data_IF_242878770869
#
_entry.id   IF_242878770869
#
_cell.length_a   1.000
_cell.length_b   1.000
_cell.length_c   1.000
_cell.angle_alpha   90.00
_cell.angle_beta   90.00
_cell.angle_gamma   90.00
#
_symmetry.space_group_name_H-M   'P 1'
#
loop_
_entity.id
_entity.type
_entity.pdbx_description
1 polymer ?
#
# COMPACT_ATOMS: atom_id res chain seq x y z
N UNK A 1 3.98 -17.97 -7.76
CA UNK A 1 4.90 -17.65 -6.71
C UNK A 1 4.30 -16.55 -6.16
N UNK A 2 4.31 -15.95 -4.62
CA UNK A 2 3.98 -15.39 -3.87
C UNK A 2 4.87 -14.05 -3.22
N UNK A 3 4.73 -12.42 -3.31
CA UNK A 3 5.60 -11.78 -2.82
C UNK A 3 4.35 -11.26 -2.11
N UNK A 4 4.58 -10.91 -0.11
CA UNK A 4 4.07 -9.90 0.38
C UNK A 4 4.91 -9.09 1.27
N UNK A 5 4.10 -7.84 1.77
CA UNK A 5 5.11 -7.13 2.72
C UNK A 5 3.63 -6.01 3.50
N UNK A 6 4.02 -6.35 4.49
CA UNK A 6 2.94 -5.14 5.78
C UNK A 6 3.65 -4.28 6.30
N UNK A 7 3.05 -3.00 6.01
CA UNK A 7 4.09 -1.97 7.18
C UNK A 7 2.93 -0.94 6.92
N UNK A 8 3.93 0.03 7.92
CA UNK A 8 2.78 1.56 8.19
C UNK A 8 3.60 2.31 6.96
N UNK A 9 2.37 3.61 6.74
CA UNK A 9 3.24 3.93 5.73
C UNK A 9 1.87 5.74 5.23
N UNK A 10 2.70 6.46 5.21
CA UNK A 10 1.87 7.62 4.40
C UNK A 10 1.52 7.60 3.32
N UNK A 11 -0.14 7.89 3.07
CA UNK A 11 -0.41 7.58 2.02
C UNK A 11 0.22 8.05 1.02
N UNK A 12 0.55 9.04 0.67
CA UNK A 12 1.07 10.01 -0.31
C UNK A 12 2.72 9.73 -0.50
N UNK A 13 3.04 8.97 0.39
CA UNK A 13 4.51 8.68 0.69
C UNK A 13 4.69 6.81 -0.44
N UNK A 14 3.66 5.88 -0.06
CA UNK A 14 3.38 4.99 -1.13
C UNK A 14 2.61 5.15 -2.00
N UNK A 15 2.16 6.56 -2.51
CA UNK A 15 1.46 6.62 -3.92
C UNK A 15 2.66 7.28 -4.67
N UNK A 16 3.54 7.82 -4.26
CA UNK A 16 4.73 8.94 -4.68
C UNK A 16 5.66 7.70 -5.23
N UNK A 17 5.85 6.76 -4.37
CA UNK A 17 6.96 5.12 -4.35
C UNK A 17 6.08 4.45 -5.25
N UNK A 18 5.29 4.24 -5.28
CA UNK A 18 5.02 3.15 -6.43
C UNK A 18 4.54 3.43 -7.83
N UNK A 19 4.09 5.02 -8.15
CA UNK A 19 4.21 5.97 -9.55
C UNK A 19 5.74 5.86 -9.75
N UNK A 20 6.28 6.08 -9.32
CA UNK A 20 8.07 6.17 -9.66
C UNK A 20 8.15 4.39 -10.33
N UNK A 21 7.56 2.99 -9.59
CA UNK A 21 8.18 2.27 -10.02
C UNK A 21 7.06 1.98 -11.34
N UNK A 22 5.82 2.60 -11.27
CA UNK A 22 5.23 2.84 -12.44
C UNK A 22 5.71 3.09 -13.86
N UNK A 23 6.27 4.64 -13.52
CA UNK A 23 7.27 5.47 -14.47
C UNK A 23 9.06 4.40 -14.98
N UNK A 24 9.41 3.98 -13.69
CA UNK A 24 10.60 3.32 -14.38
C UNK A 24 10.41 1.94 -15.03
N UNK A 25 9.44 1.23 -15.29
CA UNK A 25 8.48 0.05 -15.70
C UNK A 25 7.89 0.16 -16.89
N UNK A 26 7.68 1.02 -16.93
CA UNK A 26 6.58 1.81 -17.80
C UNK A 26 5.08 1.24 -18.03
N UNK A 27 4.90 0.43 -16.84
CA UNK A 27 3.51 -0.20 -16.10
C UNK A 27 2.71 0.51 -16.24
N UNK A 28 0.90 0.55 -16.48
CA UNK A 28 0.32 1.08 -16.01
C UNK A 28 -0.13 0.86 -14.52
N UNK A 29 -0.40 2.30 -14.13
CA UNK A 29 -0.95 2.27 -12.46
C UNK A 29 -2.44 2.56 -12.89
N UNK A 30 -3.08 1.44 -12.06
CA UNK A 30 -4.45 1.75 -11.87
C UNK A 30 -4.71 2.55 -10.29
N UNK A 31 -6.03 2.86 -10.15
CA UNK A 31 -6.59 3.05 -8.88
C UNK A 31 -7.67 2.36 -8.66
N UNK A 32 -8.10 1.88 -7.20
CA UNK A 32 -9.19 1.54 -7.20
C UNK A 32 -9.78 2.35 -5.77
N UNK A 33 -11.08 2.81 -5.90
CA UNK A 33 -11.80 2.71 -4.67
C UNK A 33 -13.14 1.64 -4.59
N UNK A 34 -13.66 1.36 -3.03
CA UNK A 34 -14.44 0.23 -3.01
C UNK A 34 -15.81 0.89 -2.42
N UNK A 35 -15.64 1.68 -2.15
CA UNK A 35 -17.11 2.63 -1.42
C UNK A 35 -16.85 4.17 -2.07
N UNK A 36 -18.46 4.56 -1.90
CA UNK A 36 -19.54 3.73 -1.80
C UNK A 36 -20.17 2.99 -2.93
N UNK A 37 -19.09 3.05 -4.20
CA UNK A 37 -19.70 2.03 -4.90
C UNK A 37 -18.20 1.86 -5.87
N UNK A 38 -17.56 0.39 -6.29
CA UNK A 38 -16.29 0.18 -6.25
C UNK A 38 -15.65 0.93 -7.62
N UNK A 39 -15.10 1.60 -7.71
CA UNK A 39 -14.73 2.39 -8.78
C UNK A 39 -13.34 1.74 -9.36
N UNK A 40 -13.10 1.60 -10.52
CA UNK A 40 -11.39 1.30 -10.84
C UNK A 40 -10.58 1.97 -12.53
N UNK A 41 -9.84 3.05 -12.07
CA UNK A 41 -9.33 3.72 -12.87
C UNK A 41 -8.05 3.76 -13.82
N UNK A 42 -7.60 3.60 -14.52
CA UNK A 42 -6.15 4.18 -14.92
C UNK A 42 -5.87 4.93 -14.25
N UNK A 43 -4.98 5.33 -13.39
CA UNK A 43 -3.95 6.96 -12.62
C UNK A 43 -3.21 7.39 -13.77
N UNK A 44 -3.65 8.71 -14.53
CA UNK A 44 -3.28 9.19 -15.07
C UNK A 44 -1.89 10.04 -15.06
N UNK A 45 -1.03 10.42 -15.65
CA UNK A 45 -0.02 11.03 -15.02
C UNK A 45 0.55 12.59 -15.31
N UNK A 46 -1.46 12.67 -14.96
CA UNK A 46 -1.62 13.99 -14.89
C UNK A 46 -1.36 15.06 -13.47
N UNK A 47 -0.56 16.49 -13.57
CA UNK A 47 -0.40 16.87 -12.12
C UNK A 47 -2.30 17.18 -12.25
N UNK A 48 -2.98 17.22 -11.23
CA UNK A 48 -4.16 17.64 -10.80
C UNK A 48 -3.51 19.35 -10.98
N UNK A 49 -4.75 20.25 -11.23
CA UNK A 49 -4.43 22.07 -11.47
C UNK A 49 -3.64 22.30 -10.31
N UNK A 50 -3.74 21.46 -9.24
CA UNK A 50 -3.64 22.04 -7.96
C UNK A 50 -2.17 21.65 -7.79
N UNK A 51 -1.39 21.21 -8.67
CA UNK A 51 0.02 20.60 -7.99
C UNK A 51 0.48 19.52 -6.74
N UNK A 52 -1.01 18.88 -6.63
CA UNK A 52 -1.02 17.71 -5.58
C UNK A 52 -0.55 16.10 -6.80
N UNK A 53 0.06 15.67 -7.08
CA UNK A 53 0.38 15.00 -7.55
C UNK A 53 0.39 13.35 -6.84
N UNK A 54 -0.61 13.70 -5.88
CA UNK A 54 -0.86 12.69 -4.82
C UNK A 54 -2.06 11.51 -5.21
N UNK A 55 -2.27 10.17 -4.20
CA UNK A 55 -3.45 10.38 -3.91
C UNK A 55 -4.50 10.31 -3.53
N UNK A 56 -5.58 10.72 -3.68
CA UNK A 56 -6.86 11.24 -3.11
C UNK A 56 -7.35 9.88 -2.42
N UNK A 57 -7.77 10.75 -1.22
CA UNK A 57 -8.20 9.94 -0.06
C UNK A 57 -9.28 8.79 -0.30
N UNK A 58 -9.48 8.74 -1.28
CA UNK A 58 -11.02 8.32 -1.70
C UNK A 58 -10.13 6.55 -2.62
N UNK A 59 -9.21 6.63 -2.55
CA UNK A 59 -8.19 5.30 -3.24
C UNK A 59 -8.11 4.21 -2.19
N UNK A 60 -8.93 3.17 -2.54
CA UNK A 60 -8.41 1.85 -1.10
C UNK A 60 -7.14 1.09 -1.66
N UNK A 61 -7.02 1.21 -3.36
CA UNK A 61 -5.76 0.52 -3.81
C UNK A 61 -5.41 1.23 -4.78
N UNK A 62 -4.29 0.76 -5.13
CA UNK A 62 -3.42 1.23 -6.13
C UNK A 62 -2.75 -0.40 -6.60
N UNK A 63 -2.26 -0.45 -7.83
CA UNK A 63 -1.84 -1.55 -8.71
C UNK A 63 -1.01 -1.04 -9.70
N UNK A 64 0.42 -2.06 -10.00
CA UNK A 64 0.90 -2.07 -10.99
C UNK A 64 1.02 -2.96 -12.04
N UNK A 65 0.56 -2.75 -13.40
CA UNK A 65 -0.17 -4.12 -14.46
C UNK A 65 0.94 -4.50 -15.06
N UNK A 66 0.87 -5.26 -15.49
CA UNK A 66 1.15 -6.21 -16.74
C UNK A 66 0.60 -5.60 -17.52
N UNK A 67 0.35 -4.76 -18.95
CA UNK A 67 -0.25 -4.65 -19.76
C UNK A 67 -1.16 -6.46 -20.98
N UNK A 68 -2.36 -6.15 -21.08
CA UNK A 68 -3.18 -4.87 -21.36
C UNK A 68 -3.87 -4.79 -19.84
N UNK A 69 -4.52 -3.79 -19.27
CA UNK A 69 -5.38 -3.74 -18.17
C UNK A 69 -6.87 -3.98 -18.81
N UNK A 70 -7.06 -4.82 -17.52
CA UNK A 70 -8.91 -4.43 -17.81
C UNK A 70 -9.58 -4.18 -16.98
N UNK A 71 -10.02 -2.59 -17.43
CA UNK A 71 -11.21 -1.60 -16.11
C UNK A 71 -12.40 -1.84 -15.95
N UNK A 72 -12.73 -3.00 -16.63
CA UNK A 72 -14.41 -3.49 -16.41
C UNK A 72 -14.84 -4.16 -16.01
N UNK A 73 -13.76 -4.12 -14.42
CA UNK A 73 -14.27 -5.12 -13.67
C UNK A 73 -15.37 -4.22 -12.25
N UNK A 74 -16.08 -5.12 -11.87
CA UNK A 74 -17.52 -4.47 -10.62
C UNK A 74 -17.36 -4.83 -9.57
N UNK A 75 -15.99 -5.46 -9.10
CA UNK A 75 -15.61 -5.57 -7.31
C UNK A 75 -14.20 -5.68 -7.32
N UNK A 76 -13.52 -5.37 -6.14
CA UNK A 76 -11.98 -5.61 -6.21
C UNK A 76 -11.76 -7.06 -6.56
N UNK A 77 -12.81 -8.21 -6.06
CA UNK A 77 -12.41 -9.54 -6.20
C UNK A 77 -11.83 -10.03 -7.81
N UNK A 78 -13.33 -9.31 -8.70
CA UNK A 78 -13.54 -9.56 -10.37
C UNK A 78 -12.38 -8.75 -10.65
N UNK A 79 -11.76 -7.80 -10.57
CA UNK A 79 -10.68 -7.21 -10.54
C UNK A 79 -8.95 -7.88 -10.58
N UNK A 80 -8.99 -8.46 -9.52
CA UNK A 80 -8.00 -9.20 -9.78
C UNK A 80 -7.88 -10.59 -10.44
N UNK A 81 -8.96 -11.18 -10.19
CA UNK A 81 -9.19 -12.40 -11.44
C UNK A 81 -8.88 -11.68 -13.08
N UNK A 82 -9.56 -10.02 -12.89
CA UNK A 82 -9.30 -9.52 -14.51
C UNK A 82 -7.87 -9.35 -14.83
N UNK A 83 -7.40 -9.08 -14.26
CA UNK A 83 -6.11 -8.62 -13.83
C UNK A 83 -4.87 -9.11 -13.25
N UNK A 84 -4.91 -10.83 -13.42
CA UNK A 84 -3.66 -11.67 -12.98
C UNK A 84 -2.03 -10.73 -13.24
N UNK A 85 -1.53 -11.42 -12.12
CA UNK A 85 0.05 -10.59 -12.05
C UNK A 85 0.57 -9.58 -11.84
N UNK A 86 -0.44 -8.67 -11.32
CA UNK A 86 -0.38 -7.31 -11.03
C UNK A 86 0.29 -7.31 -9.58
N UNK A 87 0.73 -6.24 -9.19
CA UNK A 87 1.52 -5.84 -7.45
C UNK A 87 0.22 -4.86 -7.06
N UNK A 88 -0.53 -5.21 -6.39
CA UNK A 88 -1.08 -4.28 -5.65
C UNK A 88 -0.60 -3.62 -4.16
N UNK A 89 -1.20 -2.73 -4.08
CA UNK A 89 -1.08 -2.28 -2.85
C UNK A 89 -2.11 -1.30 -2.38
N UNK A 90 -2.51 -1.86 -1.18
CA UNK A 90 -3.52 -1.63 -0.35
C UNK A 90 -3.28 0.01 0.77
N UNK A 91 -4.10 0.61 0.24
CA UNK A 91 -3.45 1.95 1.31
C UNK A 91 -4.60 1.94 2.53
N UNK A 92 -3.91 1.95 3.61
CA UNK A 92 -3.95 1.89 5.26
C UNK A 92 -5.10 3.16 5.08
N UNK A 93 -6.45 3.00 5.83
CA UNK A 93 -6.92 4.11 6.88
C UNK A 93 -6.06 5.27 7.03
N UNK A 94 -6.45 6.28 6.90
CA UNK A 94 -5.72 7.50 7.39
C UNK A 94 -6.45 8.74 7.95
N UNK A 95 -5.80 9.12 8.69
CA UNK A 95 -6.53 10.64 9.35
C UNK A 95 -5.78 11.23 10.84
N UNK A 96 -5.85 12.27 11.09
CA UNK A 96 -5.35 13.12 11.84
C UNK A 96 -5.40 12.07 12.94
N UNK A 97 -6.46 11.20 13.69
CA UNK A 97 -6.35 10.46 14.61
C UNK A 97 -5.44 8.67 14.48
N UNK A 98 -5.66 8.51 13.17
CA UNK A 98 -5.19 6.80 12.82
C UNK A 98 -4.28 6.60 11.87
N UNK A 99 -3.41 5.81 11.80
CA UNK A 99 -2.98 5.53 10.83
C UNK A 99 -2.53 3.78 10.74
N UNK A 100 -3.41 3.49 9.52
CA UNK A 100 -3.71 1.45 9.31
C UNK A 100 -2.73 1.13 8.50
N UNK A 101 -2.49 -0.04 8.49
CA UNK A 101 -1.57 -0.79 7.89
C UNK A 101 -1.88 -0.92 6.29
N UNK A 102 -0.75 -0.39 5.91
CA UNK A 102 -0.60 -0.70 4.40
C UNK A 102 -0.37 -2.05 3.79
N UNK A 103 -0.56 -2.47 2.95
CA UNK A 103 -0.24 -3.99 1.88
C UNK A 103 -0.21 -4.26 1.29
N UNK A 104 1.31 -4.51 0.77
CA UNK A 104 1.93 -4.75 -0.91
C UNK A 104 2.04 -6.63 -0.82
N UNK A 105 1.30 -6.42 -2.18
CA UNK A 105 1.22 -8.21 -2.63
C UNK A 105 1.23 -8.03 -3.68
N UNK A 106 1.34 -9.43 -4.74
CA UNK A 106 1.51 -9.82 -5.93
C UNK A 106 1.65 -11.44 -5.65
N UNK A 107 0.85 -11.96 -7.14
CA UNK A 107 0.78 -13.35 -7.38
C UNK A 107 0.90 -13.53 -8.66
N UNK A 108 1.88 -14.29 -8.92
CA UNK A 108 2.41 -14.71 -10.46
C UNK A 108 3.02 -15.78 -10.64
N UNK A 109 2.68 -16.71 -11.38
CA UNK A 109 3.34 -18.00 -12.22
C UNK A 109 4.96 -17.52 -12.85
N UNK A 110 4.65 -16.49 -13.56
CA UNK A 110 5.88 -15.71 -14.87
C UNK A 110 7.06 -15.54 -13.97
N UNK A 111 7.46 -16.32 -14.39
CA UNK A 111 9.66 -16.37 -13.46
C UNK A 111 10.20 -14.82 -13.81
N UNK A 112 10.00 -14.70 -14.87
CA UNK A 112 10.34 -12.52 -15.07
C UNK A 112 9.79 -11.64 -14.21
N UNK A 113 7.62 -11.74 -14.07
CA UNK A 113 7.29 -10.60 -13.39
C UNK A 113 7.39 -10.86 -11.75
N UNK A 114 7.58 -12.46 -11.27
CA UNK A 114 8.03 -12.59 -10.08
C UNK A 114 9.73 -11.90 -9.73
N UNK A 115 10.38 -11.69 -10.53
CA UNK A 115 11.52 -11.33 -10.15
C UNK A 115 11.52 -9.70 -10.14
N UNK A 116 10.78 -8.94 -10.82
CA UNK A 116 10.58 -7.71 -10.65
C UNK A 116 9.54 -7.25 -9.18
N UNK A 117 8.53 -8.11 -9.09
CA UNK A 117 8.19 -7.77 -7.88
C UNK A 117 8.86 -8.27 -6.90
N UNK A 118 9.57 -9.10 -6.32
CA UNK A 118 11.07 -9.34 -5.66
C UNK A 118 11.72 -8.18 -5.39
N UNK A 119 12.34 -7.52 -6.56
CA UNK A 119 12.73 -6.55 -6.61
C UNK A 119 12.44 -5.22 -6.06
N UNK A 120 11.13 -4.98 -6.68
CA UNK A 120 10.29 -4.09 -5.54
C UNK A 120 9.95 -3.83 -4.53
N UNK A 121 9.71 -5.17 -3.93
CA UNK A 121 9.15 -5.52 -2.40
C UNK A 121 10.70 -5.37 -1.56
N UNK A 122 11.78 -5.73 -2.41
CA UNK A 122 13.23 -5.57 -1.34
C UNK A 122 14.06 -3.92 -1.41
N UNK A 123 13.63 -3.24 -2.58
CA UNK A 123 13.69 -2.13 -2.65
C UNK A 123 12.54 -1.34 -1.65
N UNK A 124 11.41 -1.22 -1.68
CA UNK A 124 10.73 -0.80 -0.26
C UNK A 124 11.39 -1.09 1.20
N UNK A 125 11.36 -2.58 0.79
CA UNK A 125 12.21 -3.01 2.75
C UNK A 125 13.18 -2.26 3.01
N UNK A 126 14.18 -1.91 2.32
CA UNK A 126 15.52 -1.09 2.24
C UNK A 126 15.53 0.33 2.38
N UNK A 127 14.34 0.98 2.04
CA UNK A 127 13.42 2.66 1.95
C UNK A 127 12.87 2.73 3.32
N UNK A 128 12.50 1.66 3.95
CA UNK A 128 11.81 1.80 5.43
C UNK A 128 12.43 1.58 6.94
N UNK A 129 12.39 2.44 8.14
CA UNK A 129 12.20 1.51 8.87
C UNK A 129 11.86 0.34 9.81
N UNK A 130 12.59 -0.40 10.83
CA UNK A 130 12.23 -1.59 10.83
C UNK A 130 11.93 -1.84 12.18
N UNK A 131 11.32 -2.73 12.88
CA UNK A 131 10.73 -2.68 14.46
C UNK A 131 9.76 -1.70 14.96
N UNK A 132 9.11 -2.27 15.52
CA UNK A 132 7.62 -1.39 16.27
C UNK A 132 7.37 -2.61 17.85
N UNK A 133 6.59 -2.09 18.99
CA UNK A 133 6.14 -2.62 19.94
C UNK A 133 3.98 -2.69 18.83
N UNK A 134 3.92 -3.74 19.70
CA UNK A 134 2.61 -4.02 19.01
C UNK A 134 2.01 -4.44 20.58
N UNK A 135 0.68 -3.55 20.86
CA UNK A 135 -0.26 -3.83 22.11
C UNK A 135 -1.55 -3.95 21.42
N UNK A 136 -2.12 -5.55 22.33
CA UNK A 136 -3.31 -5.64 22.11
C UNK A 136 -4.14 -4.54 22.78
N UNK A 137 -5.11 -3.50 22.24
CA UNK A 137 -5.67 -3.08 23.27
C UNK A 137 -7.01 -3.62 24.12
N UNK A 138 -7.25 -4.57 23.90
CA UNK A 138 -8.65 -5.52 25.43
C UNK A 138 -7.69 -5.89 26.69
N UNK A 139 -6.56 -6.24 26.10
CA UNK A 139 -5.67 -7.03 27.36
C UNK A 139 -4.45 -6.37 27.56
N UNK A 140 -3.66 -5.53 27.19
CA UNK A 140 -2.87 -4.81 27.93
C UNK A 140 -1.35 -5.45 26.74
N UNK A 141 -1.88 -6.65 26.05
CA UNK A 141 -0.69 -7.83 25.87
C UNK A 141 0.36 -6.86 24.80
N UNK A 142 1.33 -6.70 25.15
CA UNK A 142 2.48 -6.46 24.62
C UNK A 142 3.59 -7.01 23.99
N UNK A 143 4.01 -7.29 22.98
CA UNK A 143 4.97 -7.75 22.51
C UNK A 143 6.04 -6.83 20.83
N UNK A 144 7.42 -7.14 21.59
CA UNK A 144 8.11 -6.79 20.09
C UNK A 144 7.85 -7.25 18.81
N UNK A 145 8.02 -6.50 17.66
CA UNK A 145 7.26 -7.14 16.37
C UNK A 145 8.78 -6.33 15.25
N UNK A 146 9.87 -7.39 15.51
CA UNK A 146 11.35 -6.70 15.27
C UNK A 146 11.18 -6.98 13.72
N UNK A 147 10.30 -7.51 13.10
CA UNK A 147 9.97 -7.65 10.96
C UNK A 147 9.20 -6.94 11.02
N UNK A 148 8.95 -5.79 11.61
CA UNK A 148 7.43 -4.66 11.55
C UNK A 148 8.53 -3.32 10.35
N UNK A 149 7.61 -3.13 9.14
CA UNK A 149 8.12 -2.38 8.82
C UNK A 149 7.84 -0.98 8.51
N UNK A 150 8.13 0.33 8.28
CA UNK A 150 7.47 1.43 8.19
C UNK A 150 8.43 2.43 7.64
N UNK A 151 7.32 3.64 6.91
CA UNK A 151 7.98 4.52 6.51
C UNK A 151 8.47 5.53 6.81
N UNK A 152 9.03 6.85 6.56
CA UNK A 152 9.76 7.94 7.60
C UNK A 152 8.78 8.71 7.86
N UNK A 153 7.60 8.94 7.15
CA UNK A 153 6.43 9.16 7.69
C UNK A 153 5.32 9.09 7.99
N UNK A 154 5.27 7.80 8.65
CA UNK A 154 4.45 6.59 9.49
C UNK A 154 5.35 7.12 10.65
N UNK A 155 6.41 7.49 10.86
CA UNK A 155 7.38 7.36 12.00
C UNK A 155 6.82 8.75 12.29
N UNK A 156 6.81 9.99 11.64
CA UNK A 156 7.07 11.45 11.89
C UNK A 156 5.06 11.35 12.12
N UNK A 157 4.15 10.84 11.71
CA UNK A 157 2.73 10.85 12.12
C UNK A 157 2.96 10.21 13.46
N UNK A 158 3.22 9.29 13.84
CA UNK A 158 3.38 8.43 15.04
C UNK A 158 3.49 9.49 16.56
N UNK A 159 4.60 9.70 16.04
CA UNK A 159 5.89 11.23 16.57
C UNK A 159 5.01 12.57 17.60
N UNK A 160 4.08 12.62 16.20
CA UNK A 160 2.71 13.78 16.04
C UNK A 160 1.38 13.48 16.82
N UNK A 161 1.60 12.20 17.24
CA UNK A 161 -0.02 11.79 18.18
C UNK A 161 -0.80 10.65 17.21
N UNK A 162 -0.27 10.75 16.05
CA UNK A 162 -1.58 9.51 14.90
C UNK A 162 -1.14 8.28 15.18
N UNK A 163 -2.06 7.42 15.51
CA UNK A 163 -1.70 6.11 16.33
C UNK A 163 -1.71 5.37 15.43
N UNK A 164 -0.86 4.59 14.89
CA UNK A 164 -0.89 3.80 14.18
C UNK A 164 -1.07 2.19 14.39
N UNK A 165 -2.08 1.76 13.69
CA UNK A 165 -3.37 0.60 14.03
C UNK A 165 -2.80 -0.50 12.93
N UNK A 166 -3.03 -1.86 13.49
CA UNK A 166 -3.42 -2.55 12.86
C UNK A 166 -4.31 -2.87 11.77
N UNK A 167 -4.38 -4.11 11.01
CA UNK A 167 -5.56 -4.23 9.77
C UNK A 167 -7.31 -4.32 11.03
N UNK A 168 -7.14 -4.29 12.57
CA UNK A 168 -8.16 -4.37 13.18
C UNK A 168 -8.08 -3.33 13.76
N UNK A 169 -8.92 -2.67 15.19
CA UNK A 169 -9.17 -2.62 15.89
C UNK A 169 -8.60 -2.82 17.34
N UNK A 170 -7.57 -3.45 17.23
CA UNK A 170 -7.46 -4.23 18.90
C UNK A 170 -5.99 -4.58 18.64
N UNK A 171 -5.08 -3.92 17.54
CA UNK A 171 -3.52 -3.53 17.73
C UNK A 171 -3.20 -2.45 17.41
N UNK A 172 -2.83 -1.71 18.45
CA UNK A 172 -2.02 -0.47 18.26
C UNK A 172 -0.54 -0.82 17.99
N UNK A 173 0.40 -0.34 17.54
CA UNK A 173 1.40 -0.17 17.43
C UNK A 173 2.82 1.18 18.03
N UNK A 174 3.62 0.90 18.26
CA UNK A 174 4.48 1.88 18.53
C UNK A 174 5.53 1.71 17.61
N UNK A 175 5.92 2.49 16.88
CA UNK A 175 6.74 2.41 15.84
C UNK A 175 8.56 3.11 16.53
N UNK A 176 9.88 2.41 15.96
CA UNK A 176 10.76 2.56 16.83
C UNK A 176 11.39 3.68 16.43
#
# INVERSE_FOLDING_TARGET
MKVTLQFHGDRQEICAMVREWACELGMPLVSERFAPSYQVKLARDAPEANGTTGCGDDIDRISLNPSPVNLAATSPLDYVKKNPDSLLVHLGEQSDLILRESFLAAMTDDASLARVWKRLRERARKSMYKGAWAENIKSGARARVAGHYYTAEARRLGEAGVVPMGPTDWVKYQLE
#
